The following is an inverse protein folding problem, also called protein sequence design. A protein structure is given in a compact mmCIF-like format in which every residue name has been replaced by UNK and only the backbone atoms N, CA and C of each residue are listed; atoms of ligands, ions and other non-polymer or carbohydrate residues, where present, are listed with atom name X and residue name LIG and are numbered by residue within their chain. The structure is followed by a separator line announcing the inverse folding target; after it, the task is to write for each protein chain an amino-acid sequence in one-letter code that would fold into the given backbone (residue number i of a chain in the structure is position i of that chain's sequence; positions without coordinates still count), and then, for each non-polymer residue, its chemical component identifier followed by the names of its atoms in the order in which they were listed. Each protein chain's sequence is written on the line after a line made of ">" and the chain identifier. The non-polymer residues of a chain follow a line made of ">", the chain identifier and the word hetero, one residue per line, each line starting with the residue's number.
data_IF_285284704919
#
_entry.id   IF_285284704919
#
_cell.length_a   1.000
_cell.length_b   1.000
_cell.length_c   1.000
_cell.angle_alpha   90.00
_cell.angle_beta   90.00
_cell.angle_gamma   90.00
#
_symmetry.space_group_name_H-M   'P 1'
#
loop_
_entity.id
_entity.type
_entity.pdbx_description
1 polymer ?
#
# COMPACT_ATOMS: atom_id res chain seq x y z
N UNK A 1 -22.55 -9.80 12.15
CA UNK A 1 -21.78 -9.24 10.42
C UNK A 1 -20.63 -8.90 11.12
N UNK A 2 -18.90 -9.33 10.78
CA UNK A 2 -17.54 -9.14 11.17
C UNK A 2 -17.73 -7.85 10.71
N UNK A 3 -17.09 -7.00 12.14
CA UNK A 3 -15.91 -5.78 11.41
C UNK A 3 -15.43 -6.20 10.40
N UNK A 4 -15.05 -5.37 9.43
CA UNK A 4 -14.53 -5.54 8.41
C UNK A 4 -12.64 -5.06 8.53
N UNK A 5 -11.86 -5.64 8.80
CA UNK A 5 -10.44 -5.23 9.31
C UNK A 5 -10.07 -3.61 8.55
N UNK A 6 -10.44 -2.55 8.88
CA UNK A 6 -9.93 -1.39 8.49
C UNK A 6 -8.45 -0.98 8.68
N UNK A 7 -7.66 -0.10 7.93
CA UNK A 7 -6.43 0.33 8.01
C UNK A 7 -6.04 1.92 7.65
N UNK A 8 -5.42 2.54 8.19
CA UNK A 8 -5.22 4.18 7.70
C UNK A 8 -4.41 3.94 6.63
N UNK A 9 -5.13 5.06 5.56
CA UNK A 9 -4.51 5.72 4.13
C UNK A 9 -3.05 6.56 4.71
N UNK A 10 -2.57 6.53 3.37
CA UNK A 10 -1.64 7.95 3.44
C UNK A 10 -1.82 8.77 2.73
N UNK A 11 -0.99 10.15 2.68
CA UNK A 11 -0.93 11.34 2.22
C UNK A 11 0.38 11.89 1.79
N UNK A 12 1.31 10.78 1.30
CA UNK A 12 2.59 11.58 0.85
C UNK A 12 2.50 11.14 -0.52
N UNK A 13 1.62 11.34 -1.54
CA UNK A 13 2.02 11.27 -3.10
C UNK A 13 3.02 11.28 -3.50
N UNK A 14 3.79 11.65 -4.02
CA UNK A 14 5.22 11.09 -4.85
C UNK A 14 6.25 11.73 -3.98
N UNK A 15 6.25 12.20 -2.99
CA UNK A 15 7.54 12.28 -1.97
C UNK A 15 8.36 11.04 -2.20
N UNK A 16 9.19 11.38 -2.08
CA UNK A 16 10.57 10.44 -2.38
C UNK A 16 10.98 9.82 -0.83
N UNK A 17 10.72 8.78 -0.55
CA UNK A 17 10.94 8.05 0.66
C UNK A 17 12.78 8.19 0.83
N UNK A 18 13.40 8.12 2.12
CA UNK A 18 14.85 8.04 2.12
C UNK A 18 15.53 6.77 2.39
N UNK A 19 14.50 6.22 2.51
CA UNK A 19 14.78 4.21 2.64
C UNK A 19 13.61 3.73 1.75
N UNK A 20 14.10 2.85 0.27
CA UNK A 20 13.57 2.11 -0.08
C UNK A 20 12.26 1.15 0.47
N UNK A 21 13.79 -0.15 1.34
CA UNK A 21 13.30 -0.72 2.46
C UNK A 21 12.66 -0.31 3.54
N UNK A 22 12.81 0.77 4.11
CA UNK A 22 11.88 1.10 5.04
C UNK A 22 10.35 1.65 4.84
N UNK A 23 10.85 2.24 3.52
CA UNK A 23 9.23 2.25 3.04
C UNK A 23 8.34 1.27 2.81
N UNK A 24 9.09 0.06 1.79
CA UNK A 24 8.34 -1.02 1.70
C UNK A 24 7.62 -1.78 3.08
N UNK A 25 8.89 -1.74 4.19
CA UNK A 25 7.78 -2.57 5.17
C UNK A 25 7.16 -1.75 6.10
N UNK A 26 6.94 -0.12 5.80
CA UNK A 26 5.94 0.62 6.02
C UNK A 26 4.84 0.53 5.56
N UNK A 27 4.25 0.15 4.24
CA UNK A 27 3.14 -0.06 3.14
C UNK A 27 3.00 -1.34 3.80
N UNK A 28 3.84 -2.62 3.88
CA UNK A 28 3.72 -3.80 4.34
C UNK A 28 3.12 -4.21 5.61
N UNK A 29 3.28 -3.13 6.85
CA UNK A 29 2.67 -3.08 7.91
C UNK A 29 1.37 -2.53 7.94
N UNK A 30 1.09 -1.20 7.57
CA UNK A 30 0.07 -0.97 7.47
C UNK A 30 -0.70 -1.63 6.89
N UNK A 31 -0.82 -2.43 5.35
CA UNK A 31 -1.94 -2.92 5.03
C UNK A 31 -1.93 -4.58 4.87
N UNK A 32 -1.43 -5.32 5.94
CA UNK A 32 -1.30 -6.49 6.07
C UNK A 32 -2.66 -6.89 6.60
N UNK A 33 -3.55 -8.02 5.82
CA UNK A 33 -5.01 -8.08 6.34
C UNK A 33 -5.79 -6.84 6.61
N UNK A 34 -5.62 -5.79 6.06
CA UNK A 34 -6.41 -4.97 5.42
C UNK A 34 -7.47 -5.10 4.59
N UNK A 35 -8.71 -5.13 4.58
CA UNK A 35 -10.28 -5.29 3.90
C UNK A 35 -10.40 -3.47 3.51
N UNK A 36 -10.47 -2.48 4.64
CA UNK A 36 -10.91 -1.11 4.33
C UNK A 36 -9.71 -0.32 4.50
N UNK A 37 -9.40 0.30 3.72
CA UNK A 37 -8.85 1.37 3.38
C UNK A 37 -9.35 2.76 4.14
N UNK A 38 -9.18 3.18 5.51
CA UNK A 38 -9.33 4.77 5.69
C UNK A 38 -8.77 5.98 5.05
N UNK A 39 -8.70 6.52 3.90
CA UNK A 39 -7.31 7.69 3.01
C UNK A 39 -7.22 6.90 1.59
N UNK A 40 -5.82 7.26 1.19
CA UNK A 40 -5.35 7.05 0.09
C UNK A 40 -4.44 5.80 0.16
N UNK A 41 -4.84 4.71 -0.92
CA UNK A 41 -3.70 3.46 -0.84
C UNK A 41 -2.53 4.03 -1.84
N UNK A 42 -1.73 4.39 -1.09
CA UNK A 42 -0.26 5.33 -1.96
C UNK A 42 0.87 3.85 -2.15
N UNK A 43 1.12 3.20 -3.30
CA UNK A 43 1.79 2.51 -3.83
C UNK A 43 2.58 3.22 -4.61
N UNK A 44 4.01 3.79 -3.93
CA UNK A 44 4.87 4.50 -4.94
C UNK A 44 6.08 3.94 -4.49
N UNK A 45 7.36 4.29 -5.25
CA UNK A 45 8.65 4.04 -4.99
C UNK A 45 8.93 2.38 -4.67
N UNK A 46 8.38 1.32 -5.25
CA UNK A 46 8.34 -0.03 -4.73
C UNK A 46 9.64 -0.77 -4.98
N UNK A 47 10.54 -1.23 -4.46
CA UNK A 47 11.40 -1.99 -5.49
C UNK A 47 11.33 -2.96 -6.14
N UNK A 48 11.85 -3.64 -7.04
CA UNK A 48 11.30 -4.57 -8.39
C UNK A 48 11.30 -5.90 -7.78
N UNK A 49 11.74 -5.86 -6.32
CA UNK A 49 11.73 -7.64 -5.84
C UNK A 49 10.39 -7.17 -4.60
N UNK A 50 10.13 -6.27 -4.77
CA UNK A 50 8.60 -6.06 -3.20
C UNK A 50 7.32 -6.97 -3.42
N UNK A 51 7.33 -7.88 -2.73
CA UNK A 51 6.14 -8.88 -2.72
C UNK A 51 5.12 -7.80 -1.97
N UNK A 52 3.75 -8.06 -3.41
CA UNK A 52 2.92 -6.99 -3.05
C UNK A 52 1.92 -7.87 -2.66
N UNK A 53 1.53 -9.09 -2.15
CA UNK A 53 0.84 -10.15 -1.81
C UNK A 53 -0.03 -9.65 0.12
N UNK A 54 0.80 -8.67 0.46
CA UNK A 54 -0.24 -8.20 1.21
C UNK A 54 -1.46 -7.35 1.40
N UNK A 55 -1.56 -6.96 -0.20
CA UNK A 55 -2.75 -5.66 -0.87
C UNK A 55 -3.73 -7.11 -1.17
N UNK A 56 -3.98 -7.80 -1.54
CA UNK A 56 -5.06 -8.84 -2.01
C UNK A 56 -5.84 -9.08 -1.26
N UNK A 57 -6.09 -8.81 0.19
CA UNK A 57 -7.14 -8.51 0.89
C UNK A 57 -8.34 -6.89 1.08
N UNK A 58 -7.28 -6.29 0.59
CA UNK A 58 -8.08 -4.98 0.46
C UNK A 58 -9.16 -5.10 -0.60
N UNK A 59 -10.32 -4.56 -0.30
CA UNK A 59 -11.66 -4.74 -1.06
C UNK A 59 -12.12 -3.46 -0.87
N UNK A 60 -11.86 -2.37 -0.61
CA UNK A 60 -12.43 -0.99 -0.28
C UNK A 60 -11.15 0.01 0.16
N UNK A 61 -11.18 0.92 -0.70
CA UNK A 61 -10.55 2.22 -0.32
C UNK A 61 -11.28 3.51 -0.46
N UNK A 62 -11.40 4.35 0.35
CA UNK A 62 -12.38 5.44 0.53
C UNK A 62 -12.03 6.73 -0.06
N UNK A 63 -10.34 6.57 -0.32
CA UNK A 63 -9.78 7.81 -0.68
C UNK A 63 -9.65 7.27 -2.35
N UNK A 64 -8.25 8.13 -2.43
CA UNK A 64 -7.88 7.50 -4.30
C UNK A 64 -6.78 6.48 -4.07
N UNK A 65 -6.78 5.76 -5.25
CA UNK A 65 -5.42 4.60 -5.39
C UNK A 65 -4.69 5.41 -6.30
N UNK A 66 -3.34 5.51 -5.81
CA UNK A 66 -1.98 6.05 -6.29
C UNK A 66 -1.08 4.77 -6.76
N UNK A 67 -0.69 4.79 -8.32
CA UNK A 67 0.39 3.81 -8.19
C UNK A 67 1.36 4.73 -9.50
N UNK A 68 2.30 4.84 -8.96
CA UNK A 68 3.06 5.43 -9.37
C UNK A 68 4.54 5.56 -9.22
N UNK A 69 5.72 5.14 -9.73
CA UNK A 69 7.27 5.51 -9.61
C UNK A 69 7.67 3.66 -9.15
N UNK A 70 7.02 2.93 -9.67
CA UNK A 70 6.91 1.40 -8.84
C UNK A 70 7.94 0.49 -10.05
N UNK A 71 8.75 -0.40 -9.53
CA UNK A 71 9.89 -0.82 -10.28
C UNK A 71 9.56 -2.36 -9.57
N UNK A 72 8.25 -3.07 -9.50
CA UNK A 72 7.68 -4.35 -8.98
C UNK A 72 7.74 -4.87 -10.55
N UNK A 73 7.96 -6.06 -10.53
CA UNK A 73 7.79 -6.98 -11.85
C UNK A 73 6.67 -7.59 -11.62
N UNK A 74 5.26 -7.07 -12.16
CA UNK A 74 4.24 -8.07 -12.05
C UNK A 74 3.31 -7.26 -10.82
N UNK A 75 2.16 -7.11 -10.88
CA UNK A 75 1.29 -6.76 -9.70
C UNK A 75 0.08 -7.88 -10.16
N UNK A 76 0.53 -8.79 -9.20
CA UNK A 76 0.17 -10.50 -9.01
C UNK A 76 -1.39 -10.13 -8.04
#
# INVERSE_FOLDING_TARGET
>A
RSVPAVCTGTDMKLLRPSSPESHYETLRHLYRGCRVVQGNLELTHLPAGADTAFLRDIEEVQGYVLIAENRVSGLE
#
